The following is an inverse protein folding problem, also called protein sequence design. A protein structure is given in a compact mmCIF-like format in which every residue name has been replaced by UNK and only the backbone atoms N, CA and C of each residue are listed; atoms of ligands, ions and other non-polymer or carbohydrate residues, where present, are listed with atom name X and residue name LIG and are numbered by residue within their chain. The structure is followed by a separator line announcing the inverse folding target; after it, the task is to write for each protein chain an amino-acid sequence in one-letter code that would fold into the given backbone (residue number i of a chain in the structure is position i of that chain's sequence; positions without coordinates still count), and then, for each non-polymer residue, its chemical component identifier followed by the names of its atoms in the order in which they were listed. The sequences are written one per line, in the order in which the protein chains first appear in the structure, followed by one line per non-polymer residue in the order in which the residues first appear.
data_IF_272879737126
#
_entry.id   IF_272879737126
#
_cell.length_a   1.000
_cell.length_b   1.000
_cell.length_c   1.000
_cell.angle_alpha   90.00
_cell.angle_beta   90.00
_cell.angle_gamma   90.00
#
_symmetry.space_group_name_H-M   'P 1'
#
loop_
_entity.id
_entity.type
_entity.pdbx_description
1 polymer ?
#
# COMPACT_ATOMS: atom_id res chain seq x y z
N UNK A 1 0.64 -12.32 2.97
CA UNK A 1 1.21 -12.65 3.91
C UNK A 1 1.80 -11.58 5.56
N UNK A 2 1.55 -10.09 4.50
CA UNK A 2 2.09 -8.98 5.65
C UNK A 2 0.54 -8.19 6.31
N UNK A 3 -0.98 -8.86 5.62
CA UNK A 3 -1.78 -8.42 6.85
C UNK A 3 -1.12 -7.64 7.76
N UNK A 4 -0.97 -8.49 9.09
CA UNK A 4 -0.84 -8.43 10.32
C UNK A 4 0.42 -7.29 10.12
N UNK A 5 0.96 -7.20 9.89
CA UNK A 5 2.27 -5.91 9.63
C UNK A 5 1.86 -4.64 9.26
N UNK A 6 0.37 -5.14 8.21
CA UNK A 6 -0.37 -3.84 8.06
C UNK A 6 -1.26 -3.03 8.98
N UNK A 7 -1.95 -3.58 9.50
CA UNK A 7 -2.43 -3.80 10.79
C UNK A 7 -2.23 -2.94 11.99
N UNK A 8 -0.74 -3.74 12.42
CA UNK A 8 0.17 -3.45 13.38
C UNK A 8 1.07 -1.60 12.91
N UNK A 9 0.96 -1.67 11.36
CA UNK A 9 1.62 -0.24 10.88
C UNK A 9 0.23 0.76 11.18
N UNK A 10 -0.96 0.81 10.76
CA UNK A 10 -1.77 1.12 10.55
C UNK A 10 -1.69 2.10 12.44
N UNK A 11 -2.14 1.09 13.14
CA UNK A 11 -2.39 1.47 14.62
C UNK A 11 -0.82 2.73 14.74
N UNK A 12 0.30 2.08 14.15
CA UNK A 12 1.41 2.81 14.72
C UNK A 12 1.88 4.28 14.17
N UNK A 13 1.05 4.40 12.97
CA UNK A 13 0.47 5.59 12.39
C UNK A 13 -0.30 6.74 13.20
N UNK A 14 -1.57 6.28 13.62
CA UNK A 14 -2.31 6.56 14.32
C UNK A 14 -1.94 6.90 15.50
N UNK A 15 -1.28 6.19 16.29
CA UNK A 15 -0.46 7.08 17.31
C UNK A 15 0.86 7.80 17.56
N UNK A 16 1.25 7.59 16.41
CA UNK A 16 2.51 8.48 16.59
C UNK A 16 2.19 10.17 15.68
N UNK A 17 1.12 9.95 14.74
CA UNK A 17 0.90 11.22 14.22
C UNK A 17 -0.57 11.59 14.56
N UNK A 18 -1.14 10.33 14.62
CA UNK A 18 -3.05 10.99 15.10
C UNK A 18 -3.59 11.28 13.92
N UNK A 19 -2.96 10.53 12.91
CA UNK A 19 -3.52 10.68 11.93
C UNK A 19 -4.81 9.20 11.48
N UNK A 20 -5.90 8.92 11.07
CA UNK A 20 -6.61 7.90 10.95
C UNK A 20 -5.74 7.14 9.64
N UNK A 21 -5.75 6.07 9.91
CA UNK A 21 -4.98 4.84 9.22
C UNK A 21 -5.53 4.00 8.73
N UNK A 22 -5.71 2.94 7.90
CA UNK A 22 -6.30 1.84 7.91
C UNK A 22 -5.69 1.22 7.60
N UNK A 23 -5.46 -0.31 8.18
CA UNK A 23 -4.48 -1.65 7.35
C UNK A 23 -6.09 -2.62 6.71
N UNK A 24 -5.93 -3.08 5.62
CA UNK A 24 -6.47 -3.64 4.71
C UNK A 24 -5.47 -4.49 3.67
N UNK A 25 -6.58 -5.76 3.19
CA UNK A 25 -5.63 -6.78 2.47
C UNK A 25 -5.43 -5.69 1.12
N UNK A 26 -4.63 -6.15 0.16
CA UNK A 26 -4.12 -5.86 -1.07
C UNK A 26 -5.15 -5.92 -1.48
N UNK A 27 -5.94 -6.78 -2.31
CA UNK A 27 -7.33 -6.78 -3.06
C UNK A 27 -8.74 -5.67 -2.32
N UNK A 28 -8.76 -5.83 -1.04
CA UNK A 28 -9.19 -4.98 -0.40
C UNK A 28 -9.23 -3.41 -0.65
N UNK A 29 -7.80 -2.91 -1.01
CA UNK A 29 -7.83 -1.67 -1.52
C UNK A 29 -7.95 -1.32 -2.88
N UNK A 30 -8.16 -2.55 -3.86
CA UNK A 30 -8.38 -2.42 -5.44
C UNK A 30 -9.96 -2.10 -4.96
N UNK A 31 -10.56 -2.66 -4.61
CA UNK A 31 -11.68 -2.82 -4.39
C UNK A 31 -12.94 -1.16 -3.63
N UNK A 32 -11.70 -0.71 -3.00
CA UNK A 32 -12.29 0.32 -2.14
C UNK A 32 -11.74 1.63 -2.20
N UNK A 33 -10.02 1.41 -2.04
CA UNK A 33 -9.54 2.87 -1.98
C UNK A 33 -9.68 3.32 -3.32
N UNK A 34 -9.01 2.33 -4.27
CA UNK A 34 -9.20 2.54 -6.01
C UNK A 34 -10.00 3.85 -6.31
N UNK A 35 -11.14 3.43 -6.18
CA UNK A 35 -12.77 3.99 -6.28
C UNK A 35 -13.04 5.48 -5.37
N UNK A 36 -12.10 5.93 -4.55
CA UNK A 36 -12.53 6.82 -3.78
C UNK A 36 -11.64 8.01 -3.95
N UNK A 37 -12.63 9.17 -4.54
CA UNK A 37 -12.28 10.22 -4.93
C UNK A 37 -10.97 11.34 -4.35
N UNK A 38 -11.28 11.46 -3.20
CA UNK A 38 -9.94 11.98 -2.41
C UNK A 38 -8.63 11.25 -2.35
N UNK A 39 -7.81 12.24 -3.75
CA UNK A 39 -6.53 11.51 -4.10
C UNK A 39 -5.60 12.12 -3.07
N UNK A 40 -5.28 12.76 -1.95
CA UNK A 40 -4.65 13.06 -1.11
C UNK A 40 -4.38 11.95 0.05
N UNK A 41 -4.60 10.72 -0.05
CA UNK A 41 -4.79 9.72 1.19
C UNK A 41 -3.43 8.86 0.61
N UNK A 42 -2.08 9.07 1.57
CA UNK A 42 -0.97 8.15 1.32
C UNK A 42 -1.46 6.80 1.35
N UNK A 43 -1.02 6.10 0.63
CA UNK A 43 -0.49 4.62 0.48
C UNK A 43 0.28 3.90 0.54
N UNK A 44 1.32 3.08 1.45
CA UNK A 44 2.08 2.02 1.94
C UNK A 44 1.67 1.12 1.24
N UNK A 45 2.72 0.48 0.57
CA UNK A 45 2.31 -0.84 0.47
C UNK A 45 3.37 -1.92 0.75
N UNK A 46 2.72 -3.06 1.29
CA UNK A 46 4.28 -3.89 2.26
C UNK A 46 3.94 -5.02 1.02
N UNK A 47 5.42 -5.25 0.51
CA UNK A 47 5.40 -6.43 -0.26
C UNK A 47 6.58 -7.40 0.57
N UNK A 48 6.57 -8.82 0.28
CA UNK A 48 7.27 -9.80 0.93
C UNK A 48 8.28 -9.84 0.03
N UNK A 49 7.67 -9.31 -1.64
CA UNK A 49 8.60 -9.73 -2.52
C UNK A 49 8.99 -11.19 -3.59
N UNK A 50 7.40 -11.79 -3.21
CA UNK A 50 7.55 -13.21 -3.51
C UNK A 50 6.28 -13.60 -4.34
N UNK A 51 5.56 -14.24 -3.57
CA UNK A 51 3.98 -14.73 -4.78
C UNK A 51 3.38 -12.99 -4.84
N UNK A 52 3.34 -12.53 -4.38
CA UNK A 52 2.93 -11.21 -3.97
C UNK A 52 3.34 -9.96 -5.09
N UNK A 53 4.50 -10.11 -5.52
CA UNK A 53 5.33 -9.49 -5.88
C UNK A 53 4.41 -8.65 -7.83
N UNK A 54 3.64 -9.51 -7.86
CA UNK A 54 3.26 -9.25 -9.28
C UNK A 54 1.93 -8.33 -9.16
N UNK A 55 1.53 -9.00 -8.31
CA UNK A 55 -0.16 -8.41 -8.02
C UNK A 55 0.40 -6.97 -7.01
N UNK A 56 1.25 -6.83 -6.42
CA UNK A 56 1.78 -5.49 -5.82
C UNK A 56 1.76 -4.49 -7.11
N UNK A 57 3.09 -4.93 -7.94
CA UNK A 57 3.21 -4.15 -8.90
C UNK A 57 1.97 -3.53 -9.64
N UNK A 58 1.00 -4.59 -10.01
CA UNK A 58 0.00 -4.29 -10.64
C UNK A 58 -1.07 -2.82 -9.44
N UNK A 59 -1.06 -2.97 -7.94
CA UNK A 59 -1.84 -2.10 -7.50
C UNK A 59 -1.48 -0.71 -7.27
N UNK A 60 0.47 -0.76 -7.39
CA UNK A 60 0.98 0.28 -7.59
C UNK A 60 0.83 1.17 -8.52
N UNK A 61 0.46 0.44 -9.88
CA UNK A 61 0.39 1.18 -11.10
C UNK A 61 -0.95 2.02 -10.96
N UNK A 62 -1.79 1.03 -10.63
CA UNK A 62 -3.10 1.19 -10.25
C UNK A 62 -3.47 2.73 -9.06
N UNK A 63 -2.28 2.51 -8.49
CA UNK A 63 -2.03 4.06 -7.12
C UNK A 63 -1.64 4.96 -7.91
N UNK A 64 -1.00 4.73 -8.52
CA UNK A 64 -0.18 6.59 -9.31
C UNK A 64 -0.95 6.32 -10.73
N UNK A 65 -1.87 5.62 -11.73
CA UNK A 65 -2.76 6.09 -12.15
C UNK A 65 -4.06 7.38 -11.89
N UNK A 66 -4.34 7.03 -10.44
CA UNK A 66 -4.77 7.98 -9.91
C UNK A 66 -4.73 8.93 -8.88
N UNK A 67 -3.22 9.08 -9.47
CA UNK A 67 -2.09 10.35 -8.61
C UNK A 67 -1.90 10.61 -7.37
N UNK A 68 -2.13 8.89 -6.13
CA UNK A 68 -2.44 8.90 -5.28
C UNK A 68 -0.71 8.66 -4.68
N UNK A 69 -0.32 9.06 -4.00
CA UNK A 69 0.94 9.25 -3.25
C UNK A 69 1.55 8.35 -2.93
N UNK A 70 2.46 7.42 -2.98
CA UNK A 70 2.64 6.13 -2.64
C UNK A 70 4.14 5.78 -2.35
N UNK A 71 4.16 5.02 -1.46
CA UNK A 71 5.34 4.03 -0.92
C UNK A 71 5.48 2.88 -0.77
N UNK A 72 6.45 2.45 -1.60
CA UNK A 72 6.55 0.98 -1.34
C UNK A 72 7.70 0.20 -0.55
N UNK A 73 7.52 -0.84 0.49
CA UNK A 73 8.12 -1.08 1.51
C UNK A 73 8.36 -2.71 0.71
N UNK A 74 9.66 -3.03 0.55
CA UNK A 74 9.64 -4.37 -0.08
C UNK A 74 11.38 -5.28 0.66
N UNK A 75 11.49 -5.91 0.54
CA UNK A 75 12.44 -6.88 0.86
C UNK A 75 13.84 -6.53 -0.30
N UNK A 76 14.75 -6.57 -0.19
CA UNK A 76 15.90 -6.07 -0.68
C UNK A 76 16.13 -6.50 -2.39
N UNK A 77 15.71 -7.81 -2.16
CA UNK A 77 15.58 -8.53 -3.77
C UNK A 77 14.53 -8.15 -4.50
N UNK A 78 13.53 -6.50 -4.28
CA UNK A 78 13.08 -6.15 -5.22
C UNK A 78 13.57 -5.51 -6.35
N UNK A 79 13.96 -5.97 -7.43
CA UNK A 79 14.03 -5.01 -8.39
C UNK A 79 13.25 -3.84 -9.23
N UNK A 80 14.16 -2.91 -9.05
CA UNK A 80 13.81 -1.43 -9.02
C UNK A 80 12.48 -1.30 -9.72
N UNK A 81 11.63 -0.55 -8.93
CA UNK A 81 10.28 -0.38 -9.50
C UNK A 81 10.42 0.96 -10.28
N UNK A 82 10.53 0.49 -11.38
CA UNK A 82 10.92 1.66 -12.00
C UNK A 82 9.64 2.48 -12.76
N UNK A 83 8.70 3.62 -12.11
CA UNK A 83 7.61 4.19 -12.10
C UNK A 83 7.67 4.83 -13.67
#
# INVERSE_FOLDING_TARGET
PLYGVAMFSAAKVLEASGDPALGQETEEWSHLQYFTAETNIPTILLSANGFDADRMAEVARAAQSISRPLALISTEDAGEIRG
#
